data_IF_843093323006
#
_entry.id   IF_843093323006
#
_cell.length_a   1.000
_cell.length_b   1.000
_cell.length_c   1.000
_cell.angle_alpha   90.00
_cell.angle_beta   90.00
_cell.angle_gamma   90.00
#
_symmetry.space_group_name_H-M   'P 1'
#
loop_
_entity.id
_entity.type
_entity.pdbx_description
1 polymer ?
#
# COMPACT_ATOMS: atom_id res chain seq x y z
N UNK A 1 17.67 -4.10 -19.14
CA UNK A 1 16.12 -5.06 -18.67
C UNK A 1 15.30 -4.35 -18.28
N UNK A 2 15.30 -2.83 -17.82
CA UNK A 2 14.75 -1.91 -17.33
C UNK A 2 13.85 -1.13 -18.16
N UNK A 3 13.77 -1.31 -19.56
CA UNK A 3 12.51 -0.44 -20.29
C UNK A 3 11.29 -0.84 -20.32
N UNK A 4 10.98 -2.47 -20.01
CA UNK A 4 9.47 -3.03 -19.95
C UNK A 4 8.95 -2.43 -19.24
N UNK A 5 9.81 -2.36 -17.64
CA UNK A 5 9.11 -1.69 -16.91
C UNK A 5 8.87 -0.18 -16.71
N UNK A 6 9.48 0.68 -17.24
CA UNK A 6 9.18 1.89 -17.55
C UNK A 6 8.04 2.17 -18.42
N UNK A 7 7.71 1.36 -19.70
CA UNK A 7 6.57 1.40 -20.27
C UNK A 7 5.16 0.93 -19.70
N UNK A 8 5.58 -0.19 -18.85
CA UNK A 8 4.47 -0.76 -18.17
C UNK A 8 3.84 0.50 -16.93
N UNK A 9 4.66 0.55 -16.26
CA UNK A 9 4.48 2.19 -14.89
C UNK A 9 3.27 3.35 -15.97
N UNK A 10 4.09 3.91 -17.14
CA UNK A 10 3.75 4.73 -17.75
C UNK A 10 2.18 4.50 -18.65
N UNK A 11 2.24 3.21 -19.12
CA UNK A 11 0.70 2.82 -18.89
C UNK A 11 -0.16 2.67 -17.81
N UNK A 12 0.30 2.24 -16.84
CA UNK A 12 -0.31 2.32 -15.50
C UNK A 12 -0.81 3.70 -15.09
N UNK A 13 -0.16 4.36 -15.48
CA UNK A 13 -0.06 6.06 -15.27
C UNK A 13 -1.30 6.82 -15.69
N UNK A 14 -1.41 6.15 -16.96
CA UNK A 14 -2.16 6.82 -18.50
C UNK A 14 -3.15 6.46 -17.96
N UNK A 15 -3.55 5.20 -17.42
CA UNK A 15 -4.39 4.36 -17.28
C UNK A 15 -5.13 4.30 -15.93
N UNK A 16 -4.89 5.52 -15.20
CA UNK A 16 -5.40 4.89 -13.47
C UNK A 16 -6.47 4.83 -13.26
N UNK A 17 -7.24 5.41 -14.24
CA UNK A 17 -8.79 5.32 -14.32
C UNK A 17 -9.69 3.95 -14.13
N UNK A 18 -8.85 2.92 -14.63
CA UNK A 18 -8.88 1.52 -14.43
C UNK A 18 -9.21 1.07 -12.89
N UNK A 19 -10.17 1.02 -12.61
CA UNK A 19 -10.33 0.34 -11.38
C UNK A 19 -10.66 -1.19 -11.19
N UNK A 20 -9.09 -1.64 -10.75
CA UNK A 20 -8.94 -2.66 -10.50
C UNK A 20 -9.46 -3.32 -9.25
N UNK A 21 -9.63 -2.77 -8.20
CA UNK A 21 -9.83 -3.19 -6.98
C UNK A 21 -11.64 -3.23 -6.92
N UNK A 22 -12.55 -2.95 -8.02
CA UNK A 22 -13.63 -2.56 -8.05
C UNK A 22 -13.83 -4.34 -9.16
N UNK A 23 -12.69 -4.66 -9.71
CA UNK A 23 -12.45 -6.01 -10.48
C UNK A 23 -13.00 -7.32 -9.20
N UNK A 24 -12.05 -7.07 -8.15
CA UNK A 24 -11.83 -7.99 -7.22
C UNK A 24 -12.29 -7.94 -6.27
N UNK A 25 -13.61 -6.82 -6.05
CA UNK A 25 -14.52 -7.16 -5.03
C UNK A 25 -16.11 -7.88 -5.89
N UNK A 26 -15.97 -7.38 -7.07
CA UNK A 26 -17.20 -7.95 -7.69
C UNK A 26 -16.79 -9.51 -7.93
N UNK A 27 -15.40 -10.63 -8.01
CA UNK A 27 -15.19 -11.10 -7.82
C UNK A 27 -15.61 -11.82 -6.26
N UNK A 28 -15.30 -11.45 -5.28
CA UNK A 28 -15.54 -11.86 -3.98
C UNK A 28 -16.91 -11.67 -3.55
N UNK A 29 -17.56 -10.57 -3.94
CA UNK A 29 -19.09 -10.58 -3.64
C UNK A 29 -19.46 -11.88 -4.34
N UNK A 30 -18.98 -11.92 -5.84
CA UNK A 30 -19.89 -13.19 -6.19
C UNK A 30 -19.66 -14.78 -6.12
N UNK A 31 -18.04 -14.84 -5.37
CA UNK A 31 -18.28 -16.14 -5.18
C UNK A 31 -18.33 -16.69 -3.43
N UNK A 32 -18.88 -15.39 -2.69
CA UNK A 32 -19.47 -15.36 -1.62
C UNK A 32 -21.10 -16.02 -1.71
N UNK A 33 -21.56 -15.28 -2.59
CA UNK A 33 -23.08 -15.39 -2.97
C UNK A 33 -23.15 -17.31 -3.07
N UNK A 34 -22.32 -18.03 -3.77
CA UNK A 34 -21.95 -19.16 -4.56
C UNK A 34 -21.86 -20.03 -3.19
N UNK A 35 -20.63 -19.89 -2.36
CA UNK A 35 -20.28 -20.63 -1.70
C UNK A 35 -20.45 -19.47 0.42
N UNK A 36 -21.31 -20.09 0.70
CA UNK A 36 -21.41 -19.46 1.90
C UNK A 36 -20.64 -19.81 3.41
N UNK A 37 -19.29 -20.69 3.14
CA UNK A 37 -18.03 -20.50 3.96
C UNK A 37 -17.18 -19.30 3.81
N UNK A 38 -16.68 -18.92 4.55
CA UNK A 38 -16.03 -18.03 3.85
C UNK A 38 -14.24 -18.50 4.01
N UNK A 39 -14.35 -19.40 5.56
CA UNK A 39 -13.01 -19.89 4.74
C UNK A 39 -12.54 -21.33 3.66
N UNK A 40 -13.81 -21.78 2.95
CA UNK A 40 -13.65 -22.01 2.14
C UNK A 40 -13.37 -21.39 1.11
N UNK A 41 -14.02 -20.14 0.51
CA UNK A 41 -13.86 -19.19 -0.10
C UNK A 41 -12.12 -18.78 -0.46
N UNK A 42 -11.35 -18.57 0.71
CA UNK A 42 -9.82 -18.15 1.29
C UNK A 42 -9.12 -19.33 0.71
N UNK A 43 -9.48 -20.33 1.03
CA UNK A 43 -8.95 -21.66 0.52
C UNK A 43 -8.72 -21.98 -1.30
N UNK A 44 -10.26 -21.83 -1.23
CA UNK A 44 -10.32 -21.56 -2.56
C UNK A 44 -9.05 -20.21 -3.73
N UNK A 45 -9.58 -19.14 -3.27
CA UNK A 45 -8.75 -18.18 -3.97
C UNK A 45 -6.90 -18.33 -3.66
N UNK A 46 -6.44 -19.12 -2.00
CA UNK A 46 -5.21 -19.39 -1.95
C UNK A 46 -4.65 -20.48 -3.34
N UNK A 47 -5.69 -21.61 -3.59
CA UNK A 47 -4.99 -22.24 -4.40
C UNK A 47 -5.14 -21.97 -5.82
N UNK A 48 -6.55 -21.11 -6.30
CA UNK A 48 -6.25 -20.09 -7.53
C UNK A 48 -5.02 -19.61 -7.51
N UNK A 49 -4.46 -19.13 -6.69
CA UNK A 49 -3.11 -17.87 -7.11
C UNK A 49 -2.15 -18.96 -6.77
N UNK A 50 -2.15 -19.98 -6.22
CA UNK A 50 -1.11 -20.59 -6.53
C UNK A 50 -0.65 -21.31 -7.77
N UNK A 51 -1.87 -22.02 -8.47
CA UNK A 51 -1.85 -22.59 -9.82
C UNK A 51 -1.23 -21.02 -10.36
N UNK A 52 -1.59 -20.25 -10.52
CA UNK A 52 -1.18 -18.82 -11.26
C UNK A 52 0.27 -18.80 -10.81
N UNK A 53 0.43 -18.80 -9.64
CA UNK A 53 2.13 -18.59 -9.74
C UNK A 53 2.85 -19.63 -10.10
N UNK A 54 2.23 -21.07 -10.16
CA UNK A 54 3.37 -22.11 -11.03
C UNK A 54 2.84 -21.89 -12.39
N UNK A 55 1.91 -21.33 -13.23
CA UNK A 55 2.28 -21.18 -14.79
C UNK A 55 2.59 -19.82 -14.80
N UNK A 56 3.10 -18.61 -13.99
CA UNK A 56 3.90 -17.43 -14.32
C UNK A 56 5.43 -18.25 -14.14
N UNK A 57 5.78 -19.05 -13.39
CA UNK A 57 6.80 -19.81 -13.63
C UNK A 57 7.48 -20.01 -14.47
N UNK A 58 6.67 -21.03 -15.06
CA UNK A 58 7.12 -20.82 -16.77
C UNK A 58 7.22 -19.90 -17.67
N UNK A 59 7.03 -18.80 -17.47
CA UNK A 59 7.24 -17.59 -18.13
C UNK A 59 8.39 -16.77 -18.44
N UNK A 60 9.24 -17.30 -19.77
CA UNK A 60 10.60 -16.47 -19.77
C UNK A 60 10.26 -14.89 -19.62
N UNK A 61 11.65 -14.49 -18.54
CA UNK A 61 11.86 -13.25 -18.15
C UNK A 61 11.99 -12.15 -19.72
N UNK A 62 11.01 -11.64 -20.09
CA UNK A 62 11.61 -10.96 -21.21
C UNK A 62 11.16 -9.53 -21.41
N UNK A 63 11.40 -7.95 -22.29
CA UNK A 63 10.62 -6.85 -21.71
C UNK A 63 9.23 -6.92 -21.91
N UNK A 64 8.37 -7.20 -22.32
CA UNK A 64 6.90 -7.52 -23.12
C UNK A 64 6.35 -8.36 -21.38
N UNK A 65 6.91 -9.26 -21.20
CA UNK A 65 6.85 -9.62 -19.58
C UNK A 65 6.89 -8.75 -17.93
N UNK A 66 7.81 -8.16 -18.27
CA UNK A 66 8.48 -7.05 -17.35
C UNK A 66 7.19 -5.62 -17.55
N UNK A 67 6.63 -5.34 -18.76
CA UNK A 67 5.79 -4.39 -19.11
C UNK A 67 4.66 -4.45 -18.63
N UNK A 68 3.83 -6.29 -19.07
CA UNK A 68 2.68 -6.30 -18.57
C UNK A 68 2.37 -6.69 -16.78
N UNK A 69 3.75 -6.98 -16.44
CA UNK A 69 3.88 -7.24 -14.83
C UNK A 69 3.97 -5.64 -14.35
N UNK A 70 4.64 -4.91 -14.49
CA UNK A 70 4.39 -3.14 -14.71
C UNK A 70 3.22 -2.47 -14.13
N UNK A 71 2.70 -3.23 -15.87
CA UNK A 71 1.43 -2.28 -15.49
C UNK A 71 0.46 -3.36 -14.72
N UNK A 72 0.06 -4.23 -14.12
CA UNK A 72 -0.29 -4.76 -13.61
C UNK A 72 -0.26 -4.66 -11.64
N UNK A 73 0.81 -4.71 -11.41
CA UNK A 73 1.67 -4.51 -10.17
C UNK A 73 1.04 -2.89 -9.68
N UNK A 74 2.10 -1.84 -10.38
CA UNK A 74 1.89 -0.98 -10.18
C UNK A 74 0.68 -0.12 -9.95
N UNK A 75 0.06 0.39 -8.81
CA UNK A 75 -1.88 0.80 -8.85
C UNK A 75 -1.68 1.84 -8.35
N UNK A 76 -1.57 3.17 -8.74
CA UNK A 76 -1.80 4.69 -8.01
C UNK A 76 -3.02 4.92 -8.48
N UNK A 77 -4.44 4.65 -8.57
CA UNK A 77 -5.73 4.41 -8.72
C UNK A 77 -6.25 5.23 -7.83
N UNK A 78 -6.06 4.93 -6.95
CA UNK A 78 -6.91 5.18 -5.35
C UNK A 78 -6.04 6.54 -4.86
N UNK A 79 -4.95 6.79 -5.15
CA UNK A 79 -3.95 8.41 -4.85
C UNK A 79 -4.71 9.57 -5.41
N UNK A 80 -5.31 8.83 -6.73
CA UNK A 80 -5.48 9.91 -7.74
C UNK A 80 -7.16 10.12 -7.62
N UNK A 81 -8.10 9.59 -7.27
CA UNK A 81 -9.53 9.27 -6.84
C UNK A 81 -9.13 10.35 -5.17
N UNK A 82 -8.64 9.90 -4.46
CA UNK A 82 -8.47 10.65 -3.10
C UNK A 82 -8.66 12.04 -3.90
N UNK A 83 -6.68 12.44 -4.45
CA UNK A 83 -7.08 13.89 -5.04
C UNK A 83 -7.81 14.72 -5.32
N UNK A 84 -8.73 13.88 -6.73
CA UNK A 84 -9.97 14.51 -6.84
C UNK A 84 -11.16 14.71 -5.94
N UNK A 85 -11.52 14.34 -4.29
CA UNK A 85 -12.46 14.12 -3.68
C UNK A 85 -12.09 14.77 -2.77
N UNK A 86 -11.18 15.83 -2.85
CA UNK A 86 -10.66 16.99 -1.61
C UNK A 86 -11.47 18.05 -1.12
N UNK A 87 -12.63 17.59 -1.82
CA UNK A 87 -13.50 19.20 -1.00
C UNK A 87 -14.64 18.73 0.52
N UNK A 88 -14.51 17.27 0.47
CA UNK A 88 -14.79 17.21 1.66
C UNK A 88 -14.21 16.76 3.20
N UNK A 89 -14.43 18.17 4.06
CA UNK A 89 -13.64 18.01 5.28
C UNK A 89 -13.61 16.82 6.20
N UNK A 90 -14.28 15.81 5.78
CA UNK A 90 -15.27 14.40 6.81
C UNK A 90 -13.46 13.84 7.27
N UNK A 91 -12.75 13.13 6.18
CA UNK A 91 -12.05 11.72 5.84
C UNK A 91 -10.28 12.29 5.96
N UNK A 92 -9.62 13.25 6.43
CA UNK A 92 -8.16 13.92 6.94
C UNK A 92 -6.89 11.91 7.23
N UNK A 93 -7.59 11.05 8.11
CA UNK A 93 -7.30 10.05 8.93
C UNK A 93 -7.87 8.82 7.40
N UNK A 94 -8.28 8.86 6.88
CA UNK A 94 -8.69 8.05 6.15
C UNK A 94 -8.29 8.26 4.54
N UNK A 95 -8.14 9.62 4.12
CA UNK A 95 -7.31 9.78 3.24
C UNK A 95 -5.63 10.13 3.02
N UNK A 96 -5.08 9.82 4.44
CA UNK A 96 -3.49 9.42 4.72
C UNK A 96 -3.71 7.97 4.48
N UNK A 97 -4.60 7.38 5.24
CA UNK A 97 -4.30 6.03 5.00
C UNK A 97 -4.32 5.15 3.73
N UNK A 98 -5.42 5.73 3.00
CA UNK A 98 -5.96 5.79 1.79
C UNK A 98 -4.21 5.87 1.11
N UNK A 99 -3.57 6.78 0.63
CA UNK A 99 -2.18 7.39 0.25
C UNK A 99 -1.19 6.61 1.11
N UNK A 100 -1.16 6.19 1.72
CA UNK A 100 0.03 5.22 3.00
C UNK A 100 -0.48 3.75 1.91
N UNK A 101 -1.30 3.20 2.12
CA UNK A 101 -1.68 2.01 1.49
C UNK A 101 -1.37 2.08 0.12
N UNK A 102 -1.47 2.69 -0.61
CA UNK A 102 -1.98 2.82 -2.50
C UNK A 102 0.07 3.17 -2.47
N UNK A 103 0.53 3.91 -1.85
CA UNK A 103 2.34 3.91 -1.89
C UNK A 103 2.96 2.64 -1.47
N UNK A 104 2.31 1.88 -0.50
CA UNK A 104 3.02 0.85 0.11
C UNK A 104 2.73 -0.85 -0.94
N UNK A 105 1.44 -0.59 -0.88
CA UNK A 105 0.55 -2.11 -1.52
C UNK A 105 0.67 -1.62 -2.79
N UNK A 106 0.15 -0.89 -3.73
CA UNK A 106 0.05 -0.13 -4.77
C UNK A 106 1.74 0.07 -5.65
N UNK A 107 3.10 0.38 -5.08
CA UNK A 107 4.22 0.77 -5.56
C UNK A 107 5.36 0.24 -5.01
N UNK A 108 5.43 0.34 -3.61
CA UNK A 108 6.54 -0.21 -3.00
C UNK A 108 7.29 -1.82 -3.05
N UNK A 109 5.82 -2.35 -2.26
CA UNK A 109 6.09 -3.75 -2.05
C UNK A 109 5.62 -4.44 -3.50
N UNK A 110 5.51 -4.18 -4.30
CA UNK A 110 5.51 -4.89 -5.72
C UNK A 110 6.80 -4.86 -6.53
N UNK A 111 7.63 -3.68 -6.29
CA UNK A 111 8.45 -3.26 -6.61
C UNK A 111 9.92 -3.59 -5.88
N UNK A 112 9.72 -4.28 -4.55
CA UNK A 112 10.72 -5.09 -3.57
C UNK A 112 10.24 -6.18 -4.22
N UNK A 113 9.14 -6.95 -4.37
CA UNK A 113 9.14 -7.83 -4.53
C UNK A 113 9.92 -8.75 -5.68
N UNK A 114 9.56 -8.09 -6.71
CA UNK A 114 10.35 -7.92 -8.57
C UNK A 114 11.38 -8.01 -7.81
N UNK A 115 12.08 -7.35 -7.23
CA UNK A 115 13.56 -7.14 -7.31
C UNK A 115 14.04 -8.45 -6.28
N UNK A 116 13.68 -9.27 -5.15
CA UNK A 116 13.22 -10.15 -4.42
C UNK A 116 13.45 -11.54 -4.80
N UNK A 117 12.63 -11.22 -5.76
CA UNK A 117 12.06 -12.84 -5.68
C UNK A 117 11.08 -13.08 -7.29
N UNK A 118 11.43 -11.86 -7.91
CA UNK A 118 11.23 -11.66 -9.32
C UNK A 118 9.22 -11.72 -9.42
N UNK A 119 8.94 -11.61 -11.11
CA UNK A 119 7.83 -10.77 -11.38
C UNK A 119 6.45 -11.38 -10.96
N UNK A 120 6.95 -12.85 -11.00
CA UNK A 120 5.59 -13.63 -10.50
C UNK A 120 5.25 -13.82 -9.42
N UNK A 121 6.34 -12.96 -8.30
CA UNK A 121 5.58 -13.02 -6.68
C UNK A 121 4.78 -11.48 -6.38
N UNK A 122 5.43 -10.88 -6.71
CA UNK A 122 4.68 -9.07 -7.66
C UNK A 122 3.27 -9.45 -7.86
N UNK A 123 3.29 -10.33 -8.84
CA UNK A 123 1.50 -10.46 -9.61
C UNK A 123 0.72 -11.17 -8.48
N UNK A 124 1.36 -12.59 -7.91
CA UNK A 124 0.74 -13.10 -6.39
C UNK A 124 0.01 -11.69 -5.76
N UNK A 125 1.28 -11.12 -5.15
CA UNK A 125 1.08 -10.12 -4.24
C UNK A 125 0.01 -9.06 -4.42
N UNK A 126 -0.32 -9.16 -5.77
CA UNK A 126 -1.22 -7.62 -6.11
C UNK A 126 -2.98 -8.35 -6.42
N UNK A 127 -2.80 -9.65 -6.39
CA UNK A 127 -3.66 -10.28 -6.54
C UNK A 127 -4.33 -10.45 -5.12
N UNK A 128 -3.42 -10.98 -3.96
CA UNK A 128 -3.97 -11.16 -2.72
C UNK A 128 -4.25 -9.70 -2.00
N UNK A 129 -3.62 -9.27 -2.34
CA UNK A 129 -3.68 -7.57 -1.85
C UNK A 129 -5.37 -6.82 -2.20
N UNK A 130 -5.54 -6.95 -3.25
CA UNK A 130 -6.56 -6.65 -4.00
C UNK A 130 -8.48 -7.59 -3.49
N UNK A 131 -7.66 -9.13 -3.09
CA UNK A 131 -8.79 -9.56 -2.62
C UNK A 131 -8.50 -9.29 -1.25
N UNK A 132 -7.52 -9.17 -0.73
CA UNK A 132 -7.96 -8.34 1.01
C UNK A 132 -8.76 -7.06 1.41
N UNK A 133 -8.75 -6.52 -0.09
CA UNK A 133 -9.80 -5.71 0.61
C UNK A 133 -11.23 -6.04 0.88
N UNK A 134 -11.35 -7.01 0.95
CA UNK A 134 -12.76 -7.59 1.60
C UNK A 134 -11.90 -8.07 2.82
N UNK A 135 -12.68 -7.22 3.68
CA UNK A 135 -12.70 -7.52 5.47
C UNK A 135 -12.85 -8.79 5.99
N UNK A 136 -13.94 -9.78 5.19
CA UNK A 136 -13.88 -10.87 5.70
C UNK A 136 -13.39 -11.85 5.28
N UNK A 137 -12.52 -11.86 4.51
CA UNK A 137 -11.27 -12.46 4.11
C UNK A 137 -9.37 -12.28 5.19
N UNK A 138 -10.11 -12.18 6.09
CA UNK A 138 -9.02 -12.26 6.97
C UNK A 138 -7.61 -13.07 6.92
N UNK A 139 -7.54 -14.02 6.35
CA UNK A 139 -6.16 -15.11 6.00
C UNK A 139 -5.48 -14.24 4.80
N UNK A 140 -6.09 -13.78 3.97
CA UNK A 140 -5.37 -12.84 2.85
C UNK A 140 -4.59 -11.46 3.47
N UNK A 141 -5.80 -11.12 4.01
CA UNK A 141 -5.63 -9.44 5.04
C UNK A 141 -3.94 -10.09 5.85
N UNK A 142 -4.07 -10.92 6.56
CA UNK A 142 -2.79 -11.46 7.38
C UNK A 142 -1.76 -11.72 6.44
N UNK A 143 -1.32 -12.57 5.69
CA UNK A 143 -0.42 -13.16 4.53
C UNK A 143 -0.05 -11.21 4.17
N UNK A 144 -0.63 -10.17 3.49
CA UNK A 144 -0.82 -8.94 3.09
C UNK A 144 -0.07 -8.49 4.15
N UNK A 145 -0.15 -8.34 5.33
CA UNK A 145 0.26 -7.55 6.15
C UNK A 145 1.88 -8.21 6.19
N UNK A 146 2.55 -9.48 6.46
CA UNK A 146 3.44 -9.84 6.76
C UNK A 146 4.21 -9.41 5.34
N UNK A 147 3.86 -9.43 4.07
CA UNK A 147 4.60 -9.14 3.25
C UNK A 147 4.69 -7.63 2.77
N UNK A 148 4.23 -6.64 4.26
CA UNK A 148 4.31 -5.44 3.57
C UNK A 148 4.96 -4.80 4.94
N UNK A 149 5.63 -5.72 5.98
CA UNK A 149 6.59 -5.27 6.97
C UNK A 149 7.71 -4.98 6.41
N UNK A 150 8.78 -5.49 5.44
CA UNK A 150 9.95 -4.58 5.09
C UNK A 150 9.45 -3.71 4.62
N UNK A 151 8.77 -3.47 3.26
CA UNK A 151 8.24 -2.24 2.52
C UNK A 151 8.13 -0.88 3.51
N UNK A 152 7.23 -1.20 4.37
CA UNK A 152 6.72 0.14 4.98
C UNK A 152 7.42 0.48 6.11
N UNK A 153 8.68 -0.14 6.70
CA UNK A 153 9.90 0.46 7.08
C UNK A 153 10.66 0.76 6.39
N UNK A 154 10.82 0.58 5.08
CA UNK A 154 11.51 1.42 3.86
C UNK A 154 10.68 2.59 4.06
N UNK A 155 9.41 2.67 3.63
CA UNK A 155 8.79 4.14 3.58
C UNK A 155 8.74 4.65 5.05
N UNK A 156 8.76 4.12 6.02
CA UNK A 156 9.19 4.65 7.32
C UNK A 156 10.47 5.70 7.34
N UNK A 157 11.45 5.11 6.67
CA UNK A 157 12.31 5.68 6.67
C UNK A 157 12.73 6.84 6.09
N UNK A 158 12.14 6.84 4.58
CA UNK A 158 11.64 8.06 3.86
C UNK A 158 11.09 9.23 4.79
N UNK A 159 9.91 8.91 5.04
CA UNK A 159 8.97 9.75 5.90
C UNK A 159 9.79 10.33 7.63
N UNK A 160 10.72 9.64 7.82
CA UNK A 160 11.44 9.97 9.02
C UNK A 160 12.44 11.20 8.77
N UNK A 161 12.87 10.69 7.71
CA UNK A 161 14.50 11.95 7.11
C UNK A 161 13.35 13.06 7.08
N UNK A 162 12.22 13.23 6.44
CA UNK A 162 12.14 14.29 5.49
C UNK A 162 10.61 14.82 6.95
N UNK A 163 10.69 14.00 7.87
CA UNK A 163 10.08 14.70 9.18
C UNK A 163 11.19 15.20 9.92
N UNK A 164 12.51 14.85 9.75
CA UNK A 164 13.75 15.64 10.64
C UNK A 164 14.08 16.68 10.07
N UNK A 165 13.61 16.87 8.22
CA UNK A 165 14.25 18.33 7.91
C UNK A 165 13.23 19.35 7.79
N UNK A 166 11.97 19.05 7.92
CA UNK A 166 11.14 19.74 8.27
C UNK A 166 10.66 20.48 9.70
N UNK A 167 10.66 19.59 10.44
CA UNK A 167 10.34 19.96 11.71
C UNK A 167 12.15 20.40 12.64
N UNK A 168 12.90 19.78 12.31
CA UNK A 168 14.12 20.43 12.44
C UNK A 168 14.55 19.89 13.70
N UNK A 169 13.63 18.18 14.49
CA UNK A 169 13.84 17.86 15.45
C UNK A 169 14.26 16.29 15.01
N UNK A 170 15.07 15.45 15.53
CA UNK A 170 15.24 14.56 15.64
C UNK A 170 14.35 13.32 16.68
N UNK A 171 14.19 13.80 17.76
CA UNK A 171 13.67 13.23 18.28
C UNK A 171 11.56 12.84 18.09
N UNK A 172 11.16 11.88 17.82
CA UNK A 172 9.96 11.97 17.58
C UNK A 172 9.41 11.09 18.66
N UNK A 173 8.43 11.60 19.90
CA UNK A 173 7.69 11.16 20.46
C UNK A 173 6.45 10.50 20.33
N UNK A 174 6.77 9.09 20.41
CA UNK A 174 5.84 8.30 19.95
C UNK A 174 4.77 7.96 21.25
N UNK A 175 3.38 7.90 21.22
CA UNK A 175 2.48 7.26 22.36
C UNK A 175 2.19 6.37 21.74
N UNK A 176 1.97 5.01 22.92
CA UNK A 176 1.37 3.89 22.63
C UNK A 176 2.37 2.94 22.03
N UNK A 177 1.42 2.11 21.80
CA UNK A 177 2.62 1.00 20.86
C UNK A 177 3.32 0.71 19.69
N UNK A 178 3.60 1.75 19.01
CA UNK A 178 4.21 2.07 17.81
C UNK A 178 4.84 0.83 17.29
N UNK A 179 6.04 0.51 18.42
CA UNK A 179 6.79 -0.46 17.86
C UNK A 179 6.08 -2.02 17.37
N UNK A 180 5.83 -2.27 18.88
CA UNK A 180 4.50 -3.51 18.08
C UNK A 180 3.85 -3.30 17.02
N UNK A 181 3.26 -2.66 16.63
CA UNK A 181 2.27 -2.42 15.72
C UNK A 181 3.54 -2.02 13.77
N UNK A 182 4.41 -2.04 14.10
CA UNK A 182 5.08 -2.13 13.43
C UNK A 182 5.07 -3.93 12.75
N UNK A 183 4.90 -4.86 13.48
CA UNK A 183 4.90 -6.01 12.55
C UNK A 183 3.46 -6.73 12.78
N UNK A 184 2.36 -5.68 13.50
CA UNK A 184 1.05 -6.63 13.25
C UNK A 184 0.34 -5.73 12.44
N UNK A 185 0.83 -4.93 12.58
CA UNK A 185 -0.05 -3.57 11.25
C UNK A 185 0.84 -2.23 10.69
N UNK A 186 1.97 -2.86 9.63
CA UNK A 186 2.79 -1.94 9.62
C UNK A 186 2.52 -0.46 8.75
N UNK A 187 1.29 -0.79 8.01
CA UNK A 187 0.68 0.33 7.43
C UNK A 187 0.28 1.43 8.60
N UNK A 188 -0.17 0.82 9.50
CA UNK A 188 -0.42 1.93 10.37
C UNK A 188 0.56 2.98 11.39
N UNK A 189 1.94 2.58 11.22
CA UNK A 189 2.83 3.27 11.52
C UNK A 189 3.51 4.16 11.15
N UNK A 190 3.25 3.55 9.06
CA UNK A 190 3.70 4.97 7.83
C UNK A 190 2.64 6.29 8.52
N UNK A 191 0.94 5.70 8.71
CA UNK A 191 0.06 6.68 8.63
C UNK A 191 0.30 7.83 9.44
N UNK A 192 0.72 7.68 10.71
CA UNK A 192 1.10 8.01 12.10
C UNK A 192 2.31 8.93 11.61
N UNK A 193 3.53 8.76 10.91
CA UNK A 193 4.68 9.01 10.40
C UNK A 193 3.89 10.41 9.42
N UNK A 194 2.97 10.04 8.54
CA UNK A 194 2.99 10.89 7.70
C UNK A 194 2.47 12.12 7.83
N UNK A 195 1.72 12.06 9.08
CA UNK A 195 0.67 13.08 10.13
C UNK A 195 1.27 13.43 10.67
N UNK A 196 2.83 13.10 11.59
CA UNK A 196 3.29 13.91 12.09
C UNK A 196 4.46 14.48 10.90
N UNK A 197 4.77 14.08 10.01
CA UNK A 197 5.17 15.19 9.38
C UNK A 197 4.33 16.59 8.96
N UNK A 198 3.83 16.58 9.43
CA UNK A 198 2.55 17.88 8.86
C UNK A 198 2.30 18.33 10.41
N UNK A 199 2.94 17.93 11.39
CA UNK A 199 2.48 18.18 13.24
C UNK A 199 1.33 18.25 13.03
N UNK A 200 0.62 17.12 12.70
CA UNK A 200 -0.89 16.57 13.17
C UNK A 200 -0.57 15.73 14.00
N UNK A 201 -1.59 15.43 15.04
CA UNK A 201 -1.60 14.29 15.62
C UNK A 201 -2.20 13.27 14.71
N UNK A 202 -2.06 12.38 14.80
CA UNK A 202 -2.59 10.95 14.72
C UNK A 202 -3.47 9.92 15.49
N UNK A 203 -4.90 9.70 15.33
CA UNK A 203 -5.87 9.05 15.97
C UNK A 203 -6.46 8.07 14.85
N UNK A 204 -6.07 7.00 15.52
CA UNK A 204 -7.03 5.73 15.25
C UNK A 204 -8.35 5.10 16.15
N UNK A 205 -9.39 4.48 15.55
CA UNK A 205 -10.07 4.28 15.75
C UNK A 205 -9.85 2.72 16.08
N UNK A 206 -9.92 2.07 17.27
CA UNK A 206 -9.71 0.96 18.06
C UNK A 206 -11.17 0.35 18.35
N UNK A 207 -11.41 -0.94 18.03
CA UNK A 207 -12.34 -1.79 18.63
C UNK A 207 -11.83 -3.15 19.13
N UNK A 208 -11.97 -2.64 20.23
CA UNK A 208 -11.51 -4.06 21.51
C UNK A 208 -12.66 -4.57 22.19
N UNK A 209 -12.42 -5.83 22.37
CA UNK A 209 -13.25 -6.41 22.89
C UNK A 209 -14.45 -5.63 23.73
N UNK A 210 -15.45 -5.27 23.15
CA UNK A 210 -16.79 -4.16 23.82
C UNK A 210 -16.46 -2.81 24.28
N UNK A 211 -15.31 -2.54 24.03
CA UNK A 211 -15.04 -0.99 24.06
C UNK A 211 -14.38 -0.32 22.67
N UNK A 212 -14.62 0.77 22.76
CA UNK A 212 -14.41 1.56 20.97
C UNK A 212 -13.95 2.55 21.78
N UNK A 213 -12.69 2.69 21.63
CA UNK A 213 -12.34 4.25 21.66
C UNK A 213 -11.13 4.76 21.08
N UNK A 214 -10.91 5.90 20.66
CA UNK A 214 -10.18 6.54 19.80
C UNK A 214 -8.44 6.90 20.64
N UNK A 215 -7.67 6.58 19.86
CA UNK A 215 -5.94 6.07 20.37
C UNK A 215 -5.21 7.21 19.23
N UNK A 216 -4.75 8.39 20.38
CA UNK A 216 -4.14 9.39 20.49
C UNK A 216 -2.48 8.58 19.99
N UNK A 217 -1.60 9.21 19.04
CA UNK A 217 -0.47 8.57 19.01
C UNK A 217 0.66 9.90 19.18
N UNK A 218 0.32 10.66 19.82
CA UNK A 218 1.27 12.35 19.22
C UNK A 218 0.77 13.08 20.54
N UNK A 219 1.82 13.91 20.59
CA UNK A 219 1.12 15.16 21.09
C UNK A 219 1.29 16.93 20.39
N UNK A 220 1.11 16.85 19.19
CA UNK A 220 1.04 17.56 18.22
C UNK A 220 -0.63 18.16 18.13
N UNK A 221 -0.53 19.73 17.93
CA UNK A 221 -1.63 20.65 17.87
C UNK A 221 -1.86 21.44 16.65
N UNK A 222 -1.15 20.74 15.39
CA UNK A 222 -1.55 21.81 14.23
C UNK A 222 -2.91 21.49 14.14
N UNK A 223 -3.74 22.63 13.02
CA UNK A 223 -5.24 21.78 12.77
C UNK A 223 -4.91 21.27 11.41
N UNK A 224 -5.92 20.34 11.07
CA UNK A 224 -6.09 19.58 9.86
C UNK A 224 -6.29 20.98 8.70
N UNK A 225 -5.45 20.97 7.52
CA UNK A 225 -6.36 21.47 6.78
C UNK A 225 -5.90 20.67 4.94
N UNK A 226 -6.86 21.03 4.17
CA UNK A 226 -6.33 20.63 2.68
C UNK A 226 -4.96 20.64 1.80
N UNK A 227 -3.56 21.74 2.76
CA UNK A 227 -2.61 21.85 2.36
C UNK A 227 -2.05 20.60 2.72
N UNK A 228 -2.11 19.90 3.88
CA UNK A 228 -1.73 18.83 4.35
C UNK A 228 -1.66 17.60 3.81
N UNK A 229 -2.36 17.51 3.28
CA UNK A 229 -3.07 16.45 2.52
C UNK A 229 -2.59 16.04 1.07
N UNK A 230 -2.32 17.35 0.52
CA UNK A 230 -2.03 17.78 -0.80
C UNK A 230 -0.27 17.66 -0.44
N UNK A 231 0.28 18.22 0.39
CA UNK A 231 1.86 17.77 0.63
C UNK A 231 2.43 16.52 0.77
N UNK A 232 1.67 15.80 1.71
CA UNK A 232 1.58 14.69 1.49
C UNK A 232 1.56 13.69 0.47
N UNK A 233 0.65 13.88 -0.09
CA UNK A 233 0.62 13.45 -2.05
C UNK A 233 1.53 13.48 -2.62
N UNK A 234 2.44 15.32 -2.53
CA UNK A 234 3.37 15.49 -2.84
C UNK A 234 4.63 14.75 -2.98
N UNK A 235 4.91 14.24 -1.46
CA UNK A 235 5.88 13.64 -0.90
C UNK A 235 6.06 12.20 -1.09
N UNK A 236 4.46 11.92 -1.04
CA UNK A 236 3.96 10.06 -1.30
C UNK A 236 4.80 9.94 -3.21
N UNK A 237 4.80 11.15 -4.00
CA UNK A 237 4.91 10.95 -5.26
C UNK A 237 6.60 11.37 -5.02
N UNK A 238 7.05 12.12 -4.57
CA UNK A 238 8.79 11.93 -4.53
C UNK A 238 8.75 10.87 -3.65
N UNK A 239 8.59 10.15 -3.14
CA UNK A 239 9.19 8.89 -2.84
C UNK A 239 8.85 7.63 -3.64
N UNK A 240 7.56 7.87 -4.24
CA UNK A 240 7.54 6.37 -5.44
C UNK A 240 8.79 6.55 -6.39
N UNK A 241 8.99 7.99 -6.96
CA UNK A 241 10.15 8.78 -8.01
C UNK A 241 11.56 7.95 -7.31
N UNK A 242 11.75 8.02 -6.27
CA UNK A 242 13.34 7.72 -5.51
C UNK A 242 13.28 6.20 -5.73
N UNK A 243 11.99 5.60 -5.19
CA UNK A 243 11.99 4.32 -5.22
C UNK A 243 12.22 3.62 -6.76
N UNK A 244 11.84 4.09 -7.38
CA UNK A 244 11.21 3.42 -8.75
C UNK A 244 13.01 3.77 -9.51
N UNK A 245 13.73 5.08 -9.00
CA UNK A 245 15.27 5.04 -9.69
C UNK A 245 15.66 4.28 -8.97
N UNK A 246 15.58 3.63 -7.87
CA UNK A 246 16.18 2.99 -7.14
C UNK A 246 16.13 1.32 -7.94
N UNK A 247 15.08 1.20 -8.07
CA UNK A 247 14.69 -0.08 -8.92
C UNK A 247 14.74 -0.62 -10.20
N UNK A 248 14.98 0.59 -10.95
CA UNK A 248 15.61 0.60 -12.11
C UNK A 248 16.99 0.06 -12.65
N UNK A 249 17.96 1.51 -11.25
CA UNK A 249 19.62 1.48 -11.06
C UNK A 249 19.90 -0.76 -10.58
N UNK A 250 19.08 -0.64 -9.86
CA UNK A 250 19.42 -2.25 -9.38
C UNK A 250 18.71 -3.49 -11.02
N UNK A 251 18.02 -3.20 -11.26
CA UNK A 251 17.42 -4.04 -12.80
C UNK A 251 18.66 -3.88 -14.13
N UNK A 252 19.58 -2.95 -13.92
CA UNK A 252 20.84 -2.29 -14.60
C UNK A 252 21.73 -3.21 -14.29
N UNK A 253 22.15 -3.64 -12.95
CA UNK A 253 23.03 -4.46 -12.77
C UNK A 253 22.72 -5.30 -12.73
#
# INVERSE_FOLDING_TARGET
>A
MGIGYIIGCLFSILLWRLDRQRIFNFISVKSKDKIKNVYVVQFLYLFLIFVIYLGLAFIKNNQVYNAITAFIVIDISNTERENLKNNEKKHFYDTISTISRALICGFITPLFLIVMFGNGLAIVFTILYNLSADEDLNILGFIVSIANIIPSIMAEVFLYIIYVFRNRNLKIKFKGDYISNLFIVPLLNVDILAAFIESVNFYSYHNGNNMHYLKSYGDYNNKIDNVCIKDYLSISYSICFLVFIAFLVIQLI
#
